data_IF_664379815838
#
_entry.id   IF_664379815838
#
_cell.length_a   1.000
_cell.length_b   1.000
_cell.length_c   1.000
_cell.angle_alpha   90.00
_cell.angle_beta   90.00
_cell.angle_gamma   90.00
#
_symmetry.space_group_name_H-M   'P 1'
#
loop_
_entity.id
_entity.type
_entity.pdbx_description
1 polymer ?
#
# COMPACT_ATOMS: atom_id res chain seq x y z
N UNK A 1 -10.87 -28.51 -3.65
CA UNK A 1 -11.09 -27.44 -3.20
C UNK A 1 -10.49 -26.35 -2.45
N UNK A 2 -9.44 -27.31 -1.65
CA UNK A 2 -8.88 -26.43 -0.12
C UNK A 2 -8.27 -25.48 -0.61
N UNK A 3 -7.05 -25.44 -1.75
CA UNK A 3 -6.15 -24.50 -2.64
C UNK A 3 -6.68 -23.37 -3.29
N UNK A 4 -7.84 -23.54 -3.79
CA UNK A 4 -8.32 -22.09 -4.61
C UNK A 4 -8.79 -21.56 -3.49
N UNK A 5 -9.44 -21.69 -1.91
CA UNK A 5 -9.41 -20.40 -0.93
C UNK A 5 -8.04 -20.10 -0.29
N UNK A 6 -7.57 -20.51 -0.42
CA UNK A 6 -5.37 -20.15 0.03
C UNK A 6 -5.75 -18.97 -1.36
N UNK A 7 -5.37 -19.23 -2.71
CA UNK A 7 -5.22 -18.50 -3.38
C UNK A 7 -6.03 -16.93 -3.55
N UNK A 8 -7.68 -17.17 -3.32
CA UNK A 8 -8.35 -16.03 -2.96
C UNK A 8 -8.13 -15.45 -1.56
N UNK A 9 -7.92 -15.82 -0.74
CA UNK A 9 -7.90 -15.17 0.64
C UNK A 9 -5.79 -14.52 0.58
N UNK A 10 -4.96 -15.01 -0.44
CA UNK A 10 -4.54 -13.91 -0.53
C UNK A 10 -4.63 -12.98 -1.51
N UNK A 11 -5.04 -13.42 -2.59
CA UNK A 11 -4.83 -12.21 -3.69
C UNK A 11 -5.84 -10.88 -3.07
N UNK A 12 -6.90 -11.15 -1.98
CA UNK A 12 -7.30 -10.67 -0.84
C UNK A 12 -6.39 -9.36 -0.24
N UNK A 13 -5.72 -10.27 0.75
CA UNK A 13 -4.48 -10.17 1.42
C UNK A 13 -3.59 -8.92 0.55
N UNK A 14 -3.50 -8.68 -0.73
CA UNK A 14 -2.64 -8.28 -1.24
C UNK A 14 -2.99 -6.85 -1.35
N UNK A 15 -4.53 -7.23 -2.58
CA UNK A 15 -5.31 -6.20 -2.28
C UNK A 15 -5.86 -5.83 -1.14
N UNK A 16 -6.08 -5.57 0.06
CA UNK A 16 -6.23 -4.33 1.33
C UNK A 16 -4.67 -4.67 1.84
N UNK A 17 -3.92 -5.00 1.75
CA UNK A 17 -2.51 -4.15 1.71
C UNK A 17 -1.92 -3.02 0.86
N UNK A 18 -2.56 -2.96 -0.04
CA UNK A 18 -2.07 -2.21 -1.11
C UNK A 18 -2.77 -0.86 -0.56
N UNK A 19 -4.30 -1.01 -0.22
CA UNK A 19 -5.21 -0.16 -0.29
C UNK A 19 -5.19 0.71 1.32
N UNK A 20 -5.03 -0.03 2.00
CA UNK A 20 -4.13 0.03 3.48
C UNK A 20 -3.20 1.00 3.29
N UNK A 21 -2.31 0.94 2.55
CA UNK A 21 -0.53 1.44 2.16
C UNK A 21 -0.91 2.81 1.65
N UNK A 22 -2.00 2.70 0.48
CA UNK A 22 -2.42 3.91 0.03
C UNK A 22 -2.85 5.12 0.98
N UNK A 23 -3.95 4.25 1.73
CA UNK A 23 -5.09 5.13 2.25
C UNK A 23 -4.11 6.15 3.70
N UNK A 24 -2.79 4.76 3.98
CA UNK A 24 -2.14 5.66 5.11
C UNK A 24 -1.14 6.84 4.53
N UNK A 25 -0.52 6.38 3.48
CA UNK A 25 0.02 7.31 2.48
C UNK A 25 -0.66 8.92 2.23
N UNK A 26 -1.80 8.69 2.18
CA UNK A 26 -2.74 9.70 1.72
C UNK A 26 -2.99 10.83 2.65
N UNK A 27 -3.60 9.87 4.11
CA UNK A 27 -3.55 10.49 5.26
C UNK A 27 -2.27 11.25 5.88
N UNK A 28 -1.33 10.51 5.91
CA UNK A 28 -0.06 10.97 5.93
C UNK A 28 0.37 12.91 5.64
N UNK A 29 0.20 12.13 3.95
CA UNK A 29 0.42 13.55 2.96
C UNK A 29 -1.14 14.95 3.38
N UNK A 30 -1.73 14.74 3.47
CA UNK A 30 -3.04 15.64 3.85
C UNK A 30 -2.73 16.15 5.22
N UNK A 31 -1.99 15.25 6.20
CA UNK A 31 -1.97 15.52 7.37
C UNK A 31 -0.37 16.63 7.64
N UNK A 32 0.56 16.38 6.67
CA UNK A 32 1.46 16.99 6.26
C UNK A 32 1.34 18.69 6.19
N UNK A 33 0.74 18.38 4.50
CA UNK A 33 0.13 19.59 3.95
C UNK A 33 -0.63 20.72 5.15
N UNK A 34 -1.35 19.89 6.07
CA UNK A 34 -2.38 20.46 6.87
C UNK A 34 -1.50 21.23 7.95
N UNK A 35 0.07 20.62 8.58
CA UNK A 35 0.56 21.11 9.59
C UNK A 35 1.34 22.42 8.89
N UNK A 36 1.78 21.99 7.53
CA UNK A 36 2.52 23.07 6.41
C UNK A 36 1.70 24.54 6.78
N UNK A 37 0.33 24.31 6.28
CA UNK A 37 -0.11 25.28 6.28
C UNK A 37 -0.37 26.13 7.49
N UNK A 38 -1.09 25.32 8.44
CA UNK A 38 -0.92 26.06 10.21
C UNK A 38 -0.05 26.89 10.48
N UNK A 39 1.13 25.97 10.26
CA UNK A 39 2.68 26.48 11.23
C UNK A 39 3.72 27.32 10.22
N UNK A 40 3.67 26.94 8.95
CA UNK A 40 4.62 27.92 8.11
C UNK A 40 3.68 29.04 6.91
N UNK A 41 2.14 28.94 6.76
CA UNK A 41 1.45 29.63 6.03
C UNK A 41 1.63 29.39 4.67
N UNK A 42 2.38 27.91 4.11
CA UNK A 42 2.74 27.81 3.06
C UNK A 42 0.96 27.52 2.02
N UNK A 43 1.05 27.72 0.87
CA UNK A 43 -0.85 27.37 0.31
C UNK A 43 -0.36 26.03 -0.13
N UNK A 44 -1.17 25.25 0.86
CA UNK A 44 -1.86 23.47 0.36
C UNK A 44 -1.73 23.46 -1.51
N UNK A 45 -0.54 22.71 -1.52
CA UNK A 45 -0.81 22.54 -3.16
C UNK A 45 -0.67 20.66 -3.14
N UNK A 46 -2.05 20.70 -3.34
CA UNK A 46 -2.56 19.09 -4.41
C UNK A 46 -2.31 19.72 -5.58
N UNK A 47 -1.03 18.84 -6.05
CA UNK A 47 -0.90 18.80 -7.58
C UNK A 47 -1.44 17.52 -7.90
N UNK A 48 -1.63 16.82 -9.07
CA UNK A 48 -2.10 15.65 -9.18
C UNK A 48 -0.80 15.06 -9.59
N UNK A 49 0.48 15.37 -10.07
CA UNK A 49 1.62 14.32 -9.93
C UNK A 49 1.78 14.05 -8.27
N UNK A 50 1.68 14.91 -7.19
CA UNK A 50 2.02 14.18 -6.01
C UNK A 50 1.53 13.04 -5.72
N UNK A 51 0.06 13.61 -5.92
CA UNK A 51 -0.79 11.89 -5.50
C UNK A 51 -0.77 11.07 -6.47
N UNK A 52 0.04 10.76 -7.51
CA UNK A 52 0.52 9.84 -8.93
C UNK A 52 1.52 9.55 -8.44
N UNK A 53 2.41 9.96 -7.89
CA UNK A 53 3.95 9.71 -7.20
C UNK A 53 3.39 9.04 -5.78
N UNK A 54 2.41 9.16 -5.16
CA UNK A 54 2.16 8.08 -3.64
C UNK A 54 1.41 6.88 -4.35
N UNK A 55 0.17 7.17 -4.94
CA UNK A 55 0.33 5.88 -5.84
C UNK A 55 1.71 4.47 -6.47
N UNK A 56 2.35 5.18 -7.64
CA UNK A 56 3.43 4.56 -7.39
C UNK A 56 4.11 3.82 -6.35
N UNK A 57 4.43 4.75 -5.56
CA UNK A 57 4.96 4.41 -4.18
C UNK A 57 4.19 3.44 -3.44
N UNK A 58 3.02 3.53 -3.32
CA UNK A 58 1.69 2.53 -2.65
C UNK A 58 1.92 1.21 -3.55
N UNK A 59 1.76 1.11 -4.83
CA UNK A 59 1.69 0.01 -5.35
C UNK A 59 2.76 -0.83 -5.63
N UNK A 60 4.15 -0.21 -5.67
CA UNK A 60 5.20 -0.58 -5.46
C UNK A 60 5.81 -1.55 -4.35
N UNK A 61 4.90 -0.91 -3.26
CA UNK A 61 5.68 -1.54 -1.26
C UNK A 61 3.91 -2.54 -1.39
N UNK A 62 2.88 -2.21 -1.41
CA UNK A 62 2.15 -2.80 -1.71
C UNK A 62 2.15 -4.58 -2.16
N UNK A 63 2.69 -4.75 -3.84
CA UNK A 63 2.98 -5.40 -4.08
C UNK A 63 4.37 -6.03 -4.23
N UNK A 64 5.30 -6.00 -3.00
CA UNK A 64 7.02 -6.06 -2.53
C UNK A 64 6.16 -6.57 -1.44
N UNK A 65 5.58 -6.42 -0.41
CA UNK A 65 4.56 -6.87 0.68
C UNK A 65 3.96 -8.07 0.64
N UNK A 66 3.15 -8.26 -0.37
CA UNK A 66 2.29 -9.00 -1.04
C UNK A 66 3.15 -9.89 -1.63
N UNK A 67 4.15 -9.99 -2.68
CA UNK A 67 4.61 -10.53 -2.95
C UNK A 67 5.69 -11.75 -2.30
N UNK A 68 6.32 -10.89 -1.57
CA UNK A 68 7.64 -11.71 -0.23
C UNK A 68 6.37 -12.52 0.57
N UNK A 69 4.91 -12.23 0.84
CA UNK A 69 4.34 -13.17 1.99
C UNK A 69 4.14 -14.39 0.88
N UNK A 70 3.30 -14.26 -0.77
CA UNK A 70 3.58 -14.97 -1.38
C UNK A 70 4.20 -16.49 -1.57
N UNK A 71 5.89 -15.60 -1.71
CA UNK A 71 6.99 -16.42 -1.94
C UNK A 71 7.65 -17.12 -0.26
N UNK A 72 6.65 -16.73 0.39
CA UNK A 72 7.03 -17.26 2.02
C UNK A 72 6.12 -18.21 2.11
N UNK A 73 4.80 -18.03 1.74
CA UNK A 73 4.09 -19.36 1.92
C UNK A 73 4.36 -20.38 0.56
N UNK A 74 4.91 -20.53 -0.76
CA UNK A 74 5.13 -21.22 -1.53
C UNK A 74 5.88 -21.93 -1.02
N UNK A 75 7.21 -20.79 -0.67
CA UNK A 75 8.55 -21.89 0.18
C UNK A 75 8.20 -22.72 1.44
N UNK A 76 7.34 -22.43 2.00
CA UNK A 76 6.47 -23.13 3.36
C UNK A 76 5.97 -24.31 2.39
N UNK A 77 5.21 -24.34 1.68
CA UNK A 77 4.45 -25.36 1.12
C UNK A 77 5.74 -26.48 0.44
N UNK A 78 6.84 -25.83 0.41
CA UNK A 78 8.06 -27.28 -0.49
C UNK A 78 8.45 -27.62 0.50
N UNK A 79 8.95 -27.67 1.76
CA UNK A 79 9.05 -28.15 2.85
C UNK A 79 8.38 -29.52 3.38
N UNK A 80 7.52 -30.08 2.86
CA UNK A 80 6.67 -31.35 3.48
C UNK A 80 6.70 -32.15 2.42
#
# INVERSE_FOLDING_TARGET
>A
MRQQNVFLHLALFIVLSIVSIFLTSITLYIAGEFLFFFFKGIPINFTMDNIFLLCKISFSIGSFVGGGMWIARVLKLKNF
#
